data_IF_913700551386
#
_entry.id   IF_913700551386
#
_cell.length_a   1.000
_cell.length_b   1.000
_cell.length_c   1.000
_cell.angle_alpha   90.00
_cell.angle_beta   90.00
_cell.angle_gamma   90.00
#
_symmetry.space_group_name_H-M   'P 1'
#
loop_
_entity.id
_entity.type
_entity.pdbx_description
1 polymer ?
2 non-polymer ?
3 water ?
#
# COMPACT_ATOMS: atom_id res chain seq x y z
N UNK A 1 -3.46 -13.87 7.20
CA UNK A 1 -2.25 -13.04 7.48
C UNK A 1 -2.61 -11.89 8.41
N UNK A 2 -1.86 -11.74 9.50
CA UNK A 2 -2.11 -10.67 10.47
C UNK A 2 -0.86 -9.84 10.74
N UNK A 3 -1.05 -8.52 10.85
CA UNK A 3 0.05 -7.61 11.13
C UNK A 3 -0.44 -6.53 12.09
N UNK A 4 0.47 -5.71 12.59
CA UNK A 4 0.09 -4.64 13.51
C UNK A 4 0.68 -3.29 13.11
N UNK A 5 0.00 -2.23 13.53
CA UNK A 5 0.42 -0.86 13.24
C UNK A 5 0.30 -0.05 14.54
N UNK A 6 1.40 0.58 14.94
CA UNK A 6 1.44 1.37 16.16
C UNK A 6 0.82 2.75 15.97
N UNK A 7 0.25 3.29 17.05
CA UNK A 7 -0.36 4.62 17.02
C UNK A 7 0.77 5.63 16.78
N UNK A 8 0.51 6.64 15.96
CA UNK A 8 1.54 7.62 15.69
C UNK A 8 1.24 8.51 14.50
N UNK A 9 1.83 9.70 14.47
CA UNK A 9 1.59 10.64 13.39
C UNK A 9 2.89 11.12 12.74
N UNK A 10 3.29 10.52 11.61
CA UNK A 10 4.52 10.91 10.92
C UNK A 10 4.24 12.07 9.96
N UNK A 11 5.31 12.68 9.46
CA UNK A 11 5.20 13.77 8.52
C UNK A 11 5.34 13.16 7.12
N UNK A 12 4.40 13.46 6.24
CA UNK A 12 4.43 12.92 4.88
C UNK A 12 5.39 13.74 4.02
N UNK A 13 6.56 13.19 3.75
CA UNK A 13 7.57 13.88 2.96
C UNK A 13 8.59 12.96 2.29
N UNK A 14 8.46 11.66 2.52
CA UNK A 14 9.39 10.71 1.91
C UNK A 14 10.62 10.45 2.75
N UNK A 15 10.74 11.16 3.87
CA UNK A 15 11.86 10.97 4.79
C UNK A 15 11.37 10.00 5.87
N UNK A 16 12.26 9.15 6.37
CA UNK A 16 11.87 8.18 7.39
C UNK A 16 11.94 8.76 8.81
N UNK A 17 10.77 9.07 9.38
CA UNK A 17 10.70 9.59 10.74
C UNK A 17 11.19 8.50 11.69
N UNK A 18 11.74 8.90 12.83
CA UNK A 18 12.24 7.94 13.81
C UNK A 18 11.09 7.03 14.27
N UNK A 19 9.90 7.60 14.40
CA UNK A 19 8.73 6.86 14.86
C UNK A 19 8.44 5.58 14.08
N UNK A 20 8.79 5.55 12.80
CA UNK A 20 8.55 4.36 11.98
C UNK A 20 9.25 3.12 12.53
N UNK A 21 10.33 3.31 13.27
CA UNK A 21 11.06 2.19 13.84
C UNK A 21 10.32 1.50 14.99
N UNK A 22 9.28 2.17 15.51
CA UNK A 22 8.52 1.62 16.62
C UNK A 22 7.42 0.64 16.22
N UNK A 23 7.21 0.47 14.92
CA UNK A 23 6.18 -0.44 14.44
C UNK A 23 6.80 -1.56 13.62
N UNK A 24 6.13 -2.70 13.51
CA UNK A 24 6.70 -3.82 12.75
C UNK A 24 6.79 -3.56 11.26
N UNK A 25 7.72 -4.26 10.63
CA UNK A 25 7.92 -4.15 9.20
C UNK A 25 7.37 -5.43 8.58
N UNK A 26 6.55 -5.29 7.55
CA UNK A 26 6.03 -6.47 6.86
C UNK A 26 6.64 -6.46 5.46
N UNK A 27 6.61 -7.61 4.79
CA UNK A 27 7.17 -7.71 3.45
C UNK A 27 6.14 -8.20 2.45
N UNK A 28 6.25 -7.75 1.20
CA UNK A 28 5.35 -8.21 0.15
C UNK A 28 5.99 -9.48 -0.41
N UNK A 29 5.42 -10.64 -0.08
CA UNK A 29 5.95 -11.90 -0.57
C UNK A 29 4.90 -12.76 -1.27
N UNK A 30 3.68 -12.24 -1.38
CA UNK A 30 2.60 -12.97 -2.03
C UNK A 30 2.68 -12.70 -3.53
N UNK A 31 3.36 -13.57 -4.25
CA UNK A 31 3.53 -13.40 -5.69
C UNK A 31 2.35 -13.80 -6.56
N UNK A 32 1.99 -12.90 -7.46
CA UNK A 32 0.91 -13.14 -8.41
C UNK A 32 1.58 -13.20 -9.79
N UNK A 33 2.63 -12.40 -9.95
CA UNK A 33 3.39 -12.36 -11.20
C UNK A 33 4.84 -11.99 -10.92
N UNK A 34 5.78 -12.68 -11.58
CA UNK A 34 7.20 -12.39 -11.38
C UNK A 34 7.77 -13.23 -10.24
N UNK A 35 8.90 -12.82 -9.69
CA UNK A 35 9.51 -13.55 -8.59
C UNK A 35 10.13 -12.57 -7.59
N UNK A 36 10.27 -13.02 -6.34
CA UNK A 36 10.85 -12.17 -5.30
C UNK A 36 12.28 -11.71 -5.59
N UNK A 37 13.07 -12.60 -6.16
CA UNK A 37 14.47 -12.29 -6.45
C UNK A 37 14.69 -11.52 -7.76
N UNK A 38 13.64 -11.32 -8.54
CA UNK A 38 13.79 -10.61 -9.80
C UNK A 38 12.88 -9.40 -9.99
N UNK A 39 11.81 -9.31 -9.20
CA UNK A 39 10.91 -8.18 -9.36
C UNK A 39 10.75 -7.28 -8.14
N UNK A 40 10.07 -6.16 -8.35
CA UNK A 40 9.86 -5.16 -7.32
C UNK A 40 9.11 -5.66 -6.08
N UNK A 41 9.69 -5.41 -4.91
CA UNK A 41 9.09 -5.79 -3.64
C UNK A 41 9.24 -4.62 -2.68
N UNK A 42 8.50 -4.65 -1.58
CA UNK A 42 8.57 -3.56 -0.63
C UNK A 42 8.64 -4.00 0.82
N UNK A 43 9.31 -3.19 1.64
CA UNK A 43 9.41 -3.41 3.07
C UNK A 43 8.42 -2.36 3.54
N UNK A 44 7.43 -2.77 4.34
CA UNK A 44 6.40 -1.83 4.76
C UNK A 44 6.20 -1.65 6.26
N UNK A 45 6.02 -0.40 6.66
CA UNK A 45 5.78 -0.05 8.05
C UNK A 45 4.43 0.66 8.05
N UNK A 46 3.63 0.44 9.08
CA UNK A 46 2.30 1.06 9.15
C UNK A 46 2.02 1.69 10.51
N UNK A 47 1.53 2.92 10.49
CA UNK A 47 1.19 3.65 11.71
C UNK A 47 -0.25 4.15 11.57
N UNK A 48 -0.82 4.65 12.65
CA UNK A 48 -2.19 5.17 12.60
C UNK A 48 -2.53 6.14 13.72
N UNK A 49 -3.55 6.97 13.48
CA UNK A 49 -4.08 7.88 14.48
C UNK A 49 -5.57 7.97 14.22
N UNK A 50 -6.27 8.76 15.03
CA UNK A 50 -7.72 8.89 14.90
C UNK A 50 -8.23 9.29 13.51
N UNK A 51 -7.40 9.98 12.74
CA UNK A 51 -7.84 10.44 11.43
C UNK A 51 -7.24 9.79 10.18
N UNK A 52 -6.07 9.19 10.32
CA UNK A 52 -5.42 8.59 9.16
C UNK A 52 -4.71 7.27 9.42
N UNK A 53 -4.44 6.57 8.33
CA UNK A 53 -3.67 5.33 8.34
C UNK A 53 -2.42 5.80 7.62
N UNK A 54 -1.23 5.49 8.15
CA UNK A 54 0.00 5.92 7.51
C UNK A 54 0.80 4.72 7.03
N UNK A 55 1.29 4.80 5.80
CA UNK A 55 2.05 3.70 5.22
C UNK A 55 3.39 4.14 4.65
N UNK A 56 4.45 3.45 5.10
CA UNK A 56 5.79 3.74 4.61
C UNK A 56 6.23 2.51 3.82
N UNK A 57 6.37 2.66 2.52
CA UNK A 57 6.77 1.55 1.68
C UNK A 57 8.09 1.81 0.98
N UNK A 58 9.10 1.00 1.33
CA UNK A 58 10.42 1.12 0.73
C UNK A 58 10.48 0.08 -0.38
N UNK A 59 10.43 0.56 -1.62
CA UNK A 59 10.45 -0.32 -2.78
C UNK A 59 11.79 -0.54 -3.45
N UNK A 60 12.13 -1.81 -3.67
CA UNK A 60 13.36 -2.20 -4.32
C UNK A 60 13.00 -2.36 -5.80
N UNK A 61 13.55 -1.51 -6.66
CA UNK A 61 13.23 -1.59 -8.08
C UNK A 61 14.34 -0.85 -8.84
N UNK A 62 15.20 -1.61 -9.55
CA UNK A 62 16.31 -1.05 -10.32
C UNK A 62 15.99 -0.30 -11.61
N UNK A 63 14.81 -0.56 -12.17
CA UNK A 63 14.40 0.09 -13.42
C UNK A 63 13.02 0.70 -13.25
N UNK A 64 12.93 2.03 -13.29
CA UNK A 64 11.66 2.72 -13.10
C UNK A 64 11.04 3.12 -14.44
N UNK A 65 9.78 2.72 -14.64
CA UNK A 65 9.08 3.01 -15.88
C UNK A 65 7.60 3.29 -15.64
N UNK A 66 7.05 4.23 -16.41
CA UNK A 66 5.64 4.60 -16.33
C UNK A 66 5.08 4.90 -17.72
N UNK A 67 5.65 4.28 -18.74
CA UNK A 67 5.23 4.49 -20.12
C UNK A 67 3.86 3.91 -20.46
N UNK A 68 3.47 2.83 -19.79
CA UNK A 68 2.19 2.21 -20.05
C UNK A 68 1.03 3.11 -19.66
N UNK A 69 0.01 3.18 -20.51
CA UNK A 69 -1.15 4.03 -20.27
C UNK A 69 -1.98 3.60 -19.07
N UNK A 70 -1.95 2.31 -18.73
CA UNK A 70 -2.69 1.83 -17.57
C UNK A 70 -1.86 2.13 -16.33
N UNK A 71 -2.43 2.87 -15.36
CA UNK A 71 -1.68 3.20 -14.14
C UNK A 71 -1.17 1.99 -13.36
N UNK A 72 -1.90 0.89 -13.42
CA UNK A 72 -1.49 -0.32 -12.71
C UNK A 72 -0.35 -1.05 -13.40
N UNK A 73 -0.01 -0.61 -14.62
CA UNK A 73 1.08 -1.22 -15.35
C UNK A 73 2.29 -0.29 -15.36
N UNK A 74 2.30 0.63 -14.40
CA UNK A 74 3.40 1.59 -14.19
C UNK A 74 4.02 1.18 -12.86
N UNK A 75 5.31 1.47 -12.64
CA UNK A 75 5.92 1.12 -11.36
C UNK A 75 5.18 1.92 -10.30
N UNK A 76 4.46 1.21 -9.44
CA UNK A 76 3.66 1.87 -8.45
C UNK A 76 3.25 0.96 -7.31
N UNK A 77 2.70 1.58 -6.28
CA UNK A 77 2.24 0.88 -5.10
C UNK A 77 0.74 1.09 -4.94
N UNK A 78 0.05 0.03 -4.55
CA UNK A 78 -1.38 0.11 -4.34
C UNK A 78 -1.66 -0.25 -2.89
N UNK A 79 -2.52 0.51 -2.24
CA UNK A 79 -2.86 0.27 -0.85
C UNK A 79 -4.36 0.00 -0.78
N UNK A 80 -4.71 -1.10 -0.11
CA UNK A 80 -6.10 -1.50 0.02
C UNK A 80 -6.58 -1.41 1.45
N UNK A 81 -7.79 -0.91 1.64
CA UNK A 81 -8.37 -0.77 2.98
C UNK A 81 -9.80 -1.32 3.05
N UNK A 82 -10.10 -2.02 4.14
CA UNK A 82 -11.42 -2.58 4.41
C UNK A 82 -11.66 -2.12 5.86
N UNK A 83 -12.26 -0.95 6.02
CA UNK A 83 -12.47 -0.38 7.35
C UNK A 83 -13.29 -1.17 8.38
N UNK A 84 -14.37 -1.82 7.94
CA UNK A 84 -15.18 -2.60 8.88
C UNK A 84 -14.75 -4.05 8.89
N UNK A 85 -13.69 -4.34 8.15
CA UNK A 85 -13.13 -5.69 8.02
C UNK A 85 -14.15 -6.81 7.79
N UNK A 86 -15.15 -6.54 6.95
CA UNK A 86 -16.16 -7.55 6.64
C UNK A 86 -15.58 -8.65 5.74
N UNK A 87 -14.46 -8.37 5.08
CA UNK A 87 -13.83 -9.36 4.22
C UNK A 87 -14.80 -9.90 3.16
N UNK A 88 -15.51 -8.98 2.52
CA UNK A 88 -16.47 -9.31 1.47
C UNK A 88 -15.78 -9.70 0.16
N UNK A 89 -16.55 -10.25 -0.77
CA UNK A 89 -15.99 -10.66 -2.06
C UNK A 89 -16.09 -9.56 -3.10
N UNK A 90 -16.58 -8.40 -2.66
CA UNK A 90 -16.75 -7.22 -3.52
C UNK A 90 -16.58 -6.02 -2.61
N UNK A 91 -16.39 -4.85 -3.18
CA UNK A 91 -16.21 -3.63 -2.39
C UNK A 91 -17.47 -3.01 -1.81
N UNK A 92 -17.46 -2.75 -0.51
CA UNK A 92 -18.57 -2.11 0.17
C UNK A 92 -18.20 -0.61 0.15
N UNK A 93 -19.10 0.24 0.62
CA UNK A 93 -18.84 1.68 0.65
C UNK A 93 -17.57 2.08 1.41
N UNK A 94 -17.20 1.29 2.41
CA UNK A 94 -16.03 1.58 3.25
C UNK A 94 -14.71 1.04 2.69
N UNK A 95 -14.79 0.25 1.64
CA UNK A 95 -13.59 -0.34 1.06
C UNK A 95 -12.95 0.59 0.02
N UNK A 96 -11.63 0.52 -0.10
CA UNK A 96 -10.95 1.41 -1.04
C UNK A 96 -9.60 0.94 -1.55
N UNK A 97 -9.27 1.41 -2.74
CA UNK A 97 -8.00 1.11 -3.39
C UNK A 97 -7.34 2.43 -3.81
N UNK A 98 -6.12 2.65 -3.34
CA UNK A 98 -5.35 3.86 -3.67
C UNK A 98 -4.09 3.43 -4.40
N UNK A 99 -3.62 4.28 -5.31
CA UNK A 99 -2.41 3.98 -6.06
C UNK A 99 -1.56 5.23 -6.27
N UNK A 100 -0.25 5.04 -6.22
CA UNK A 100 0.69 6.13 -6.45
C UNK A 100 1.94 5.55 -7.09
N UNK A 101 2.42 6.21 -8.15
CA UNK A 101 3.62 5.73 -8.81
C UNK A 101 4.87 6.42 -8.28
N UNK A 102 6.04 6.03 -8.80
CA UNK A 102 7.31 6.59 -8.36
C UNK A 102 7.47 8.08 -8.62
N UNK A 103 6.57 8.66 -9.40
CA UNK A 103 6.61 10.09 -9.72
C UNK A 103 5.62 10.82 -8.83
N UNK A 104 5.08 10.09 -7.86
CA UNK A 104 4.10 10.61 -6.91
C UNK A 104 2.77 11.03 -7.55
N UNK A 105 2.38 10.34 -8.61
CA UNK A 105 1.13 10.63 -9.29
C UNK A 105 0.10 9.64 -8.75
N UNK A 106 -0.99 10.15 -8.21
CA UNK A 106 -2.01 9.30 -7.62
C UNK A 106 -3.14 8.96 -8.59
N UNK A 107 -3.65 7.73 -8.45
CA UNK A 107 -4.78 7.26 -9.24
C UNK A 107 -5.64 6.50 -8.25
N UNK A 108 -6.90 6.23 -8.59
CA UNK A 108 -7.77 5.56 -7.64
C UNK A 108 -8.65 4.47 -8.19
N UNK A 109 -8.89 3.45 -7.37
CA UNK A 109 -9.75 2.36 -7.75
C UNK A 109 -11.05 2.59 -7.01
N UNK A 110 -11.86 1.56 -6.87
CA UNK A 110 -13.13 1.73 -6.16
C UNK A 110 -12.87 2.23 -4.74
N UNK A 111 -13.68 3.20 -4.30
CA UNK A 111 -13.55 3.73 -2.96
C UNK A 111 -12.43 4.71 -2.69
N UNK A 112 -11.45 4.79 -3.58
CA UNK A 112 -10.34 5.72 -3.38
C UNK A 112 -10.70 7.14 -3.75
N UNK A 113 -10.07 8.11 -3.07
CA UNK A 113 -10.31 9.52 -3.35
C UNK A 113 -9.12 10.41 -3.01
N UNK A 114 -8.83 11.39 -3.88
CA UNK A 114 -7.70 12.28 -3.61
C UNK A 114 -7.94 13.11 -2.37
N UNK A 115 -9.21 13.24 -1.98
CA UNK A 115 -9.58 13.99 -0.79
C UNK A 115 -9.14 13.26 0.48
N UNK A 116 -8.81 11.98 0.35
CA UNK A 116 -8.39 11.18 1.50
C UNK A 116 -7.02 10.56 1.27
N UNK A 117 -6.24 11.12 0.35
CA UNK A 117 -4.93 10.56 0.03
C UNK A 117 -3.82 11.61 -0.07
N UNK A 118 -2.83 11.52 0.81
CA UNK A 118 -1.70 12.45 0.80
C UNK A 118 -0.44 11.61 0.63
N UNK A 119 0.37 11.92 -0.38
CA UNK A 119 1.58 11.15 -0.61
C UNK A 119 2.82 11.95 -0.96
N UNK A 120 3.98 11.32 -0.72
CA UNK A 120 5.27 11.90 -1.03
C UNK A 120 6.15 10.73 -1.45
N UNK A 121 6.94 10.93 -2.50
CA UNK A 121 7.83 9.88 -2.98
C UNK A 121 9.25 10.41 -3.09
N UNK A 122 10.20 9.62 -2.62
CA UNK A 122 11.60 10.01 -2.68
C UNK A 122 12.37 8.85 -3.30
N UNK A 123 13.09 9.15 -4.39
CA UNK A 123 13.86 8.10 -5.04
C UNK A 123 15.10 7.82 -4.20
N UNK A 124 15.58 6.58 -4.24
CA UNK A 124 16.75 6.16 -3.49
C UNK A 124 17.54 5.21 -4.37
N UNK A 125 18.73 4.84 -3.93
CA UNK A 125 19.56 3.92 -4.68
C UNK A 125 18.86 2.57 -4.81
N UNK A 126 18.60 2.16 -6.04
CA UNK A 126 17.95 0.89 -6.27
C UNK A 126 16.44 0.85 -6.10
N UNK A 127 15.80 2.01 -6.01
CA UNK A 127 14.36 2.02 -5.84
C UNK A 127 13.76 3.35 -5.41
N UNK A 128 12.64 3.28 -4.70
CA UNK A 128 11.98 4.49 -4.24
C UNK A 128 11.18 4.29 -2.95
N UNK A 129 11.02 5.36 -2.20
CA UNK A 129 10.26 5.33 -0.96
C UNK A 129 8.92 6.03 -1.11
N UNK A 130 7.86 5.33 -0.75
CA UNK A 130 6.52 5.89 -0.79
C UNK A 130 6.05 6.09 0.64
N UNK A 131 5.58 7.30 0.93
CA UNK A 131 5.07 7.58 2.25
C UNK A 131 3.68 8.15 2.05
N UNK A 132 2.70 7.51 2.64
CA UNK A 132 1.32 7.93 2.45
C UNK A 132 0.45 8.03 3.69
N UNK A 133 -0.60 8.82 3.58
CA UNK A 133 -1.57 9.00 4.64
C UNK A 133 -2.93 8.81 4.00
N UNK A 134 -3.72 7.90 4.55
CA UNK A 134 -5.06 7.63 4.05
C UNK A 134 -6.06 8.02 5.12
N UNK A 135 -6.92 8.98 4.80
CA UNK A 135 -7.91 9.46 5.75
C UNK A 135 -9.06 8.47 5.90
N UNK A 136 -9.40 8.14 7.15
CA UNK A 136 -10.49 7.21 7.42
C UNK A 136 -11.76 7.80 6.83
N UNK A 137 -12.59 6.93 6.28
CA UNK A 137 -13.84 7.36 5.66
C UNK A 137 -15.07 7.07 6.52
N UNK A 138 -15.10 5.90 7.14
CA UNK A 138 -16.25 5.51 7.95
C UNK A 138 -15.97 5.18 9.40
N UNK A 139 -14.72 5.23 9.83
CA UNK A 139 -14.40 4.90 11.21
C UNK A 139 -13.51 5.89 11.96
N UNK A 140 -13.61 5.83 13.29
CA UNK A 140 -12.80 6.62 14.20
C UNK A 140 -12.15 5.55 15.08
N UNK A 141 -11.11 4.88 14.57
CA UNK A 141 -10.38 3.81 15.25
C UNK A 141 -9.92 4.07 16.68
N UNK A 142 -9.91 2.99 17.46
CA UNK A 142 -9.45 3.01 18.84
C UNK A 142 -8.50 1.83 18.96
N UNK A 143 -7.67 1.79 20.01
CA UNK A 143 -6.73 0.68 20.18
C UNK A 143 -7.40 -0.70 20.09
N UNK A 144 -6.75 -1.59 19.35
CA UNK A 144 -7.19 -2.96 19.13
C UNK A 144 -8.24 -3.13 18.04
N UNK A 145 -8.53 -2.05 17.32
CA UNK A 145 -9.47 -2.09 16.21
C UNK A 145 -8.73 -2.87 15.11
N UNK A 146 -9.44 -3.65 14.32
CA UNK A 146 -8.82 -4.42 13.24
C UNK A 146 -9.48 -4.13 11.89
N UNK A 147 -8.68 -3.77 10.89
CA UNK A 147 -9.21 -3.50 9.56
C UNK A 147 -8.61 -4.49 8.54
N UNK A 148 -9.19 -4.50 7.35
CA UNK A 148 -8.69 -5.35 6.28
C UNK A 148 -7.62 -4.49 5.62
N UNK A 149 -6.49 -5.11 5.24
CA UNK A 149 -5.41 -4.35 4.65
C UNK A 149 -4.51 -5.15 3.72
N UNK A 150 -4.01 -4.48 2.69
CA UNK A 150 -3.07 -5.09 1.77
C UNK A 150 -2.32 -4.01 1.04
N UNK A 151 -1.13 -4.34 0.55
CA UNK A 151 -0.32 -3.40 -0.20
C UNK A 151 0.31 -4.18 -1.34
N UNK A 152 0.17 -3.64 -2.55
CA UNK A 152 0.68 -4.28 -3.76
C UNK A 152 1.72 -3.45 -4.50
N UNK A 153 2.71 -4.13 -5.06
CA UNK A 153 3.74 -3.44 -5.82
C UNK A 153 3.67 -3.91 -7.26
N UNK A 154 3.48 -2.96 -8.17
CA UNK A 154 3.44 -3.27 -9.59
C UNK A 154 4.85 -3.03 -10.10
N UNK A 155 5.35 -3.93 -10.94
CA UNK A 155 6.69 -3.80 -11.50
C UNK A 155 6.63 -3.78 -13.03
N UNK A 156 7.02 -2.66 -13.62
CA UNK A 156 7.03 -2.49 -15.07
C UNK A 156 8.48 -2.44 -15.53
N UNK A 157 8.78 -2.99 -16.71
CA UNK A 157 10.14 -2.98 -17.24
C UNK A 157 10.35 -1.78 -18.16
N UNK A 158 11.53 -1.69 -18.75
CA UNK A 158 11.87 -0.57 -19.64
C UNK A 158 10.98 -0.48 -20.87
N UNK A 159 10.22 -1.54 -21.13
CA UNK A 159 9.32 -1.58 -22.30
C UNK A 159 7.89 -1.17 -21.94
N UNK A 160 7.68 -0.71 -20.72
CA UNK A 160 6.35 -0.30 -20.31
C UNK A 160 5.38 -1.45 -20.12
N UNK A 161 5.91 -2.66 -19.91
CA UNK A 161 5.09 -3.84 -19.71
C UNK A 161 5.18 -4.25 -18.24
N UNK A 162 4.05 -4.63 -17.63
CA UNK A 162 4.10 -5.06 -16.24
C UNK A 162 4.60 -6.50 -16.18
N UNK A 163 5.69 -6.71 -15.45
CA UNK A 163 6.30 -8.03 -15.31
C UNK A 163 6.23 -8.57 -13.88
N UNK A 164 5.79 -7.72 -12.95
CA UNK A 164 5.70 -8.15 -11.57
C UNK A 164 4.48 -7.64 -10.83
N UNK A 165 3.87 -8.53 -10.05
CA UNK A 165 2.70 -8.23 -9.23
C UNK A 165 2.92 -8.97 -7.92
N UNK A 166 3.28 -8.24 -6.87
CA UNK A 166 3.53 -8.87 -5.59
C UNK A 166 2.94 -8.04 -4.45
N UNK A 167 2.21 -8.70 -3.56
CA UNK A 167 1.59 -7.99 -2.45
C UNK A 167 1.87 -8.68 -1.12
N UNK A 168 1.29 -8.14 -0.06
CA UNK A 168 1.47 -8.70 1.27
C UNK A 168 0.58 -9.92 1.53
N UNK A 169 -0.72 -9.80 1.25
CA UNK A 169 -1.66 -10.89 1.52
C UNK A 169 -2.32 -11.57 0.34
N UNK A 170 -2.16 -11.02 -0.86
CA UNK A 170 -2.84 -11.57 -2.03
C UNK A 170 -1.94 -12.04 -3.18
N UNK A 171 -1.90 -13.35 -3.44
CA UNK A 171 -1.08 -13.91 -4.52
C UNK A 171 -1.91 -14.14 -5.78
N UNK A 172 -3.15 -13.65 -5.79
CA UNK A 172 -4.03 -13.87 -6.95
C UNK A 172 -4.36 -12.63 -7.79
N UNK A 173 -3.85 -11.47 -7.40
CA UNK A 173 -4.13 -10.22 -8.12
C UNK A 173 -5.61 -9.89 -8.20
N UNK A 174 -6.33 -10.08 -7.10
CA UNK A 174 -7.76 -9.78 -7.05
C UNK A 174 -8.12 -8.73 -6.00
N UNK A 175 -7.10 -8.13 -5.40
CA UNK A 175 -7.32 -7.12 -4.38
C UNK A 175 -8.12 -5.91 -4.87
N UNK A 176 -8.00 -5.59 -6.15
CA UNK A 176 -8.72 -4.46 -6.73
C UNK A 176 -10.24 -4.63 -6.72
N UNK A 177 -10.72 -5.84 -6.46
CA UNK A 177 -12.15 -6.11 -6.44
C UNK A 177 -12.63 -7.08 -5.36
N UNK A 178 -11.68 -7.68 -4.63
CA UNK A 178 -12.04 -8.68 -3.62
C UNK A 178 -11.40 -8.49 -2.25
N UNK A 179 -12.10 -7.80 -1.32
CA UNK A 179 -11.58 -7.56 0.03
C UNK A 179 -11.24 -8.82 0.82
N UNK A 180 -11.83 -9.95 0.46
CA UNK A 180 -11.54 -11.20 1.17
C UNK A 180 -10.09 -11.62 0.95
N UNK A 181 -9.40 -10.94 0.03
CA UNK A 181 -7.99 -11.25 -0.25
C UNK A 181 -7.04 -10.40 0.59
N UNK A 182 -7.56 -9.41 1.30
CA UNK A 182 -6.71 -8.57 2.14
C UNK A 182 -6.36 -9.34 3.41
N UNK A 183 -5.35 -8.86 4.12
CA UNK A 183 -4.97 -9.50 5.37
C UNK A 183 -5.63 -8.73 6.50
N UNK A 184 -5.24 -9.03 7.75
CA UNK A 184 -5.79 -8.32 8.90
C UNK A 184 -4.71 -7.46 9.54
N UNK A 185 -5.05 -6.21 9.81
CA UNK A 185 -4.13 -5.27 10.42
C UNK A 185 -4.72 -4.78 11.74
N UNK A 186 -4.02 -5.05 12.83
CA UNK A 186 -4.48 -4.62 14.15
C UNK A 186 -3.86 -3.28 14.51
N UNK A 187 -4.72 -2.32 14.86
CA UNK A 187 -4.27 -0.98 15.22
C UNK A 187 -4.06 -0.94 16.74
N UNK A 188 -2.80 -1.01 17.16
CA UNK A 188 -2.47 -1.01 18.58
C UNK A 188 -1.84 0.29 19.09
N UNK A 189 -1.98 0.50 20.39
CA UNK A 189 -1.43 1.68 21.03
C UNK A 189 0.09 1.64 20.93
X LIG B 1 -15.63 -3.27 4.17
X LIG C 1 8.33 11.38 6.75
X LIG D 1 10.36 -1.55 -12.45
#
# INVERSE_FOLDING_TARGET
MVATAKYGTPVIDGEIDEIWNTTEEIETKAVAMGSLDKNATAKVRVLWDENYLYVLAIVKDPVLNKDNSNPWEQDSVEIFIDENNHKTGYYEDDDAQFRVNYMNEQTFGTGGSPARFKTAVKLIEGGYIVEAAIKWKTIKPTPNTVIGFNIQVNDANEKGQRVGIISWSDPTNNSWRDPSKFGNLRLIK
CA CA
CA CA
CA CA
#
